data_IF_940525465907
#
_entry.id   IF_940525465907
#
_cell.length_a   1.000
_cell.length_b   1.000
_cell.length_c   1.000
_cell.angle_alpha   90.00
_cell.angle_beta   90.00
_cell.angle_gamma   90.00
#
_symmetry.space_group_name_H-M   'P 1'
#
loop_
_entity.id
_entity.type
_entity.pdbx_description
1 polymer ?
#
# COMPACT_ATOMS: atom_id res chain seq x y z
N UNK A 1 -3.39 -17.51 8.58
CA UNK A 1 -3.63 -15.88 8.49
C UNK A 1 -2.92 -15.25 9.49
N UNK A 2 -2.26 -14.82 9.16
CA UNK A 2 -1.19 -13.46 10.29
C UNK A 2 -1.20 -12.37 9.97
N UNK A 3 -2.76 -11.93 10.62
CA UNK A 3 -2.80 -10.60 10.48
C UNK A 3 -2.08 -9.81 11.94
N UNK A 4 -0.73 -8.86 11.85
CA UNK A 4 -0.56 -8.56 12.53
C UNK A 4 -1.26 -7.32 13.27
N UNK A 5 -1.99 -6.69 12.43
CA UNK A 5 -2.62 -5.73 13.08
C UNK A 5 -4.36 -5.96 12.82
N UNK A 6 -5.11 -6.02 13.18
CA UNK A 6 -6.50 -5.58 13.10
C UNK A 6 -7.33 -4.60 14.16
N UNK A 7 -7.58 -3.84 12.89
CA UNK A 7 -8.26 -2.48 13.27
C UNK A 7 -10.06 -2.98 13.03
N UNK A 8 -10.94 -2.63 14.35
CA UNK A 8 -12.30 -2.78 14.07
C UNK A 8 -12.98 -1.26 13.74
N UNK A 9 -13.74 -2.16 12.46
CA UNK A 9 -14.44 -1.06 11.63
C UNK A 9 -15.37 -0.27 12.30
N UNK A 10 -15.52 -1.05 13.00
CA UNK A 10 -17.00 -0.45 13.98
C UNK A 10 -16.56 0.48 14.66
N UNK A 11 -15.57 0.61 15.74
CA UNK A 11 -15.33 0.92 17.41
C UNK A 11 -13.95 1.88 17.43
N UNK A 12 -13.12 1.07 16.23
CA UNK A 12 -12.01 1.62 15.81
C UNK A 12 -10.46 1.15 16.83
N UNK A 13 -11.11 0.07 17.62
CA UNK A 13 -10.13 -0.63 18.50
C UNK A 13 -9.31 -1.35 17.71
N UNK A 14 -7.96 -1.44 18.35
CA UNK A 14 -6.68 -1.68 17.61
C UNK A 14 -6.13 -2.76 17.99
N UNK A 15 -5.86 -4.36 17.51
CA UNK A 15 -5.49 -5.39 18.33
C UNK A 15 -3.61 -5.27 17.48
N UNK A 16 -2.48 -5.24 18.58
CA UNK A 16 -1.71 -5.17 17.83
C UNK A 16 -0.89 -6.86 18.30
N UNK A 17 -0.57 -7.94 17.50
CA UNK A 17 0.67 -8.50 17.87
C UNK A 17 -0.05 -9.31 19.16
N UNK A 18 -1.09 -9.66 19.45
CA UNK A 18 -2.02 -9.97 20.65
C UNK A 18 -1.08 -9.35 22.10
N UNK A 19 -0.77 -8.04 21.63
CA UNK A 19 -0.59 -7.07 22.55
C UNK A 19 -1.45 -6.19 23.17
N UNK A 20 -2.33 -5.73 24.07
CA UNK A 20 -3.69 -5.19 24.25
C UNK A 20 -3.01 -3.45 23.99
N UNK A 21 -2.33 -2.82 23.34
CA UNK A 21 -1.83 -1.69 23.58
C UNK A 21 -3.07 -1.35 22.80
N UNK A 22 -3.60 -0.38 23.63
CA UNK A 22 -4.89 0.43 22.63
C UNK A 22 -4.08 1.64 22.36
N UNK A 23 -3.66 1.73 20.84
CA UNK A 23 -3.65 2.83 19.98
C UNK A 23 -4.92 3.63 19.50
N UNK A 24 -4.34 4.87 20.11
CA UNK A 24 -5.27 6.07 19.61
C UNK A 24 -5.79 6.15 18.15
N UNK A 25 -6.71 5.45 17.38
CA UNK A 25 -7.58 5.57 16.31
C UNK A 25 -7.77 7.35 16.45
N UNK A 26 -7.34 7.26 14.89
CA UNK A 26 -7.46 8.74 14.40
C UNK A 26 -8.29 8.51 13.14
N UNK A 27 -9.55 9.24 12.96
CA UNK A 27 -10.33 9.03 11.95
C UNK A 27 -9.78 9.09 10.59
N UNK A 28 -9.97 7.93 9.67
CA UNK A 28 -9.07 8.24 8.36
C UNK A 28 -9.87 8.85 7.42
N UNK A 29 -9.60 10.30 7.24
CA UNK A 29 -10.11 11.11 6.49
C UNK A 29 -10.98 10.57 5.02
N UNK A 30 -11.75 11.22 4.72
CA UNK A 30 -12.70 11.00 3.43
C UNK A 30 -11.95 11.04 2.40
N UNK A 31 -11.69 10.26 1.20
CA UNK A 31 -11.23 10.24 -0.18
C UNK A 31 -12.50 9.97 -0.94
N UNK A 32 -11.80 9.95 -2.84
CA UNK A 32 -12.71 9.66 -3.55
C UNK A 32 -12.28 8.23 -4.12
N UNK A 33 -12.08 7.73 -3.55
CA UNK A 33 -11.66 5.94 -3.44
C UNK A 33 -13.02 5.37 -3.64
N UNK A 34 -13.63 4.57 -4.95
CA UNK A 34 -14.30 3.50 -4.80
C UNK A 34 -14.30 2.48 -4.10
N UNK A 35 -12.98 2.14 -4.43
CA UNK A 35 -12.34 0.74 -3.44
C UNK A 35 -12.77 1.08 -1.76
N UNK A 36 -13.20 -0.05 -0.93
CA UNK A 36 -13.31 -0.10 0.29
C UNK A 36 -13.52 -1.88 1.05
N UNK A 37 -13.26 -1.77 2.30
CA UNK A 37 -13.43 -3.26 3.09
C UNK A 37 -14.45 -3.75 2.45
N UNK A 38 -14.40 -5.41 2.20
CA UNK A 38 -15.38 -6.07 1.07
C UNK A 38 -15.60 -5.73 -0.26
N UNK A 39 -14.70 -4.82 -0.62
CA UNK A 39 -14.77 -4.57 -2.29
C UNK A 39 -14.33 -6.09 -2.84
N UNK A 40 -14.91 -7.18 -3.63
CA UNK A 40 -14.14 -7.80 -4.51
C UNK A 40 -13.95 -7.64 -5.94
N UNK A 41 -12.99 -8.32 -6.38
CA UNK A 41 -12.34 -8.51 -7.50
C UNK A 41 -11.44 -9.24 -7.96
N UNK A 42 -10.83 -8.89 -9.28
CA UNK A 42 -10.22 -9.96 -9.85
C UNK A 42 -8.41 -9.38 -9.85
N UNK A 43 -7.88 -10.06 -9.72
CA UNK A 43 -6.22 -9.68 -10.21
C UNK A 43 -5.57 -11.12 -10.24
N UNK A 44 -4.52 -11.28 -11.34
CA UNK A 44 -3.91 -12.55 -11.81
C UNK A 44 -4.82 -14.12 -12.27
N UNK A 45 -5.96 -13.40 -12.75
CA UNK A 45 -7.21 -14.55 -13.00
C UNK A 45 -7.70 -15.19 -11.75
N UNK A 46 -7.09 -14.23 -10.28
CA UNK A 46 -7.79 -15.06 -9.25
C UNK A 46 -8.88 -14.06 -8.64
N UNK A 47 -9.87 -14.33 -8.00
CA UNK A 47 -11.12 -13.55 -7.32
C UNK A 47 -10.16 -13.31 -6.07
N UNK A 48 -10.57 -12.14 -5.42
CA UNK A 48 -9.83 -11.26 -3.91
C UNK A 48 -11.05 -10.64 -3.37
N UNK A 49 -10.60 -10.45 -1.95
CA UNK A 49 -11.76 -9.61 -1.49
C UNK A 49 -10.90 -8.61 -0.52
N UNK A 50 -10.86 -7.12 -0.98
CA UNK A 50 -10.18 -5.71 0.41
C UNK A 50 -10.77 -6.53 1.39
N UNK A 51 -9.61 -6.58 2.61
CA UNK A 51 -10.02 -6.82 4.25
C UNK A 51 -9.06 -6.03 4.92
N UNK A 52 -8.24 -4.91 4.49
CA UNK A 52 -7.88 -3.71 4.98
C UNK A 52 -7.57 -2.60 4.03
N UNK A 53 -6.92 -1.50 4.92
CA UNK A 53 -6.67 -0.40 4.20
C UNK A 53 -5.57 -0.03 5.07
N UNK A 54 -4.51 1.02 4.32
CA UNK A 54 -3.48 1.40 4.70
C UNK A 54 -3.65 2.87 4.25
N UNK A 55 -3.92 4.00 4.49
CA UNK A 55 -4.00 5.23 3.58
C UNK A 55 -2.55 6.10 4.86
N UNK A 56 -1.76 6.17 3.45
CA UNK A 56 -0.92 7.46 3.25
C UNK A 56 -1.15 8.97 2.95
N UNK A 57 -0.74 9.08 4.15
CA UNK A 57 -1.26 11.27 3.38
C UNK A 57 0.54 11.76 3.44
N UNK A 58 0.76 12.06 2.53
CA UNK A 58 2.38 12.52 1.68
C UNK A 58 1.88 14.04 2.09
N UNK A 59 2.95 14.82 1.54
CA UNK A 59 2.46 16.24 1.74
C UNK A 59 1.85 16.77 0.93
N UNK A 60 1.33 16.46 -0.40
CA UNK A 60 0.24 17.27 -1.11
C UNK A 60 -1.26 16.16 -1.44
N UNK A 61 -0.58 15.24 -1.18
CA UNK A 61 -1.73 13.96 -1.86
C UNK A 61 -2.40 12.52 -0.50
N UNK A 62 -3.12 12.13 -1.15
CA UNK A 62 -3.13 10.28 -0.56
C UNK A 62 -3.15 9.34 -1.10
N UNK A 63 -2.14 8.58 -0.70
CA UNK A 63 -2.77 7.00 -1.68
C UNK A 63 -3.03 5.98 -0.40
N UNK A 64 -3.89 4.93 -1.30
CA UNK A 64 -4.36 4.18 -0.49
C UNK A 64 -3.81 2.56 -0.49
N UNK A 65 -3.32 1.91 0.50
CA UNK A 65 -2.96 0.13 -0.13
C UNK A 65 -3.60 -0.47 0.64
N UNK A 66 -4.92 -1.05 -0.06
CA UNK A 66 -5.90 -2.01 0.34
C UNK A 66 -5.05 -3.50 0.20
N UNK A 67 -5.12 -3.92 1.54
CA UNK A 67 -4.89 -4.97 1.57
C UNK A 67 -5.69 -6.47 0.78
N UNK A 68 -5.61 -7.48 0.23
CA UNK A 68 -6.31 -8.24 -0.69
C UNK A 68 -6.16 -9.60 -0.02
N UNK A 69 -7.25 -10.41 0.23
CA UNK A 69 -6.85 -11.95 0.42
C UNK A 69 -7.85 -12.71 -0.77
N UNK A 70 -6.97 -13.09 -1.43
CA UNK A 70 -6.93 -14.41 -2.63
C UNK A 70 -8.34 -15.65 -1.94
N UNK A 71 -9.19 -16.12 -3.20
CA UNK A 71 -9.89 -17.45 -2.75
C UNK A 71 -9.05 -18.47 -2.43
N UNK A 72 -7.30 -18.72 -2.90
CA UNK A 72 -6.12 -19.81 -2.47
C UNK A 72 -5.49 -19.05 -0.94
N UNK A 73 -6.10 -18.16 -0.25
CA UNK A 73 -5.58 -18.07 0.92
C UNK A 73 -4.46 -17.14 0.51
N UNK A 74 -4.02 -16.53 -0.43
CA UNK A 74 -2.41 -15.98 -0.70
C UNK A 74 -2.86 -14.62 -0.42
N UNK A 75 -2.32 -13.58 0.24
CA UNK A 75 -2.36 -11.93 0.00
C UNK A 75 -1.40 -10.93 -0.36
N UNK A 76 -1.88 -9.84 -0.75
CA UNK A 76 -1.43 -8.67 -1.70
C UNK A 76 -1.66 -7.21 -1.41
N UNK A 77 -0.84 -6.26 -2.30
CA UNK A 77 -1.45 -5.21 -1.76
C UNK A 77 -2.30 -4.60 -3.12
N UNK A 78 -3.02 -4.48 -3.08
CA UNK A 78 -3.75 -3.20 -4.24
C UNK A 78 -3.41 -1.88 -4.07
N UNK A 79 -2.61 -1.02 -4.70
CA UNK A 79 -2.27 0.55 -4.94
C UNK A 79 -3.64 1.50 -5.45
N UNK A 80 -3.84 2.33 -4.58
CA UNK A 80 -5.01 3.21 -5.57
C UNK A 80 -4.27 4.67 -5.09
N UNK A 81 -3.35 5.34 -6.29
CA UNK A 81 -3.22 6.45 -6.31
C UNK A 81 -4.18 7.89 -7.08
N UNK A 82 -5.01 8.02 -6.25
CA UNK A 82 -6.47 8.69 -7.12
C UNK A 82 -6.92 7.89 -8.22
N UNK A 83 -7.56 6.36 -8.08
CA UNK A 83 -7.69 5.99 -9.40
C UNK A 83 -6.64 4.87 -10.41
N UNK A 84 -5.47 5.47 -10.19
CA UNK A 84 -4.36 4.58 -10.63
C UNK A 84 -4.16 3.52 -10.06
N UNK A 85 -4.67 2.40 -10.48
CA UNK A 85 -4.73 1.01 -9.67
C UNK A 85 -3.28 -0.30 -10.42
N UNK A 86 -2.91 -0.25 -8.73
CA UNK A 86 -1.72 -1.48 -9.40
C UNK A 86 -1.70 -2.43 -8.07
N UNK A 87 -1.30 -3.91 -9.04
CA UNK A 87 -1.80 -4.72 -7.83
C UNK A 87 -0.01 -5.03 -7.52
N UNK A 88 0.38 -5.47 -6.01
CA UNK A 88 1.52 -5.53 -5.57
C UNK A 88 1.82 -7.23 -6.34
N UNK A 89 3.26 -7.83 -6.76
CA UNK A 89 3.72 -8.66 -7.09
C UNK A 89 4.48 -9.21 -6.49
N UNK A 90 5.64 -8.73 -5.83
CA UNK A 90 6.73 -9.26 -4.46
C UNK A 90 7.30 -7.61 -3.80
N UNK A 91 7.32 -8.24 -2.67
CA UNK A 91 7.82 -7.17 -1.92
C UNK A 91 8.98 -8.04 -1.29
N UNK A 92 10.07 -7.28 -1.24
CA UNK A 92 11.41 -7.55 -0.80
C UNK A 92 12.05 -6.60 -0.02
N UNK A 93 13.00 -6.55 0.92
CA UNK A 93 13.59 -5.94 1.98
C UNK A 93 15.82 -6.39 1.57
N UNK A 94 15.83 -6.96 0.45
CA UNK A 94 16.87 -7.32 0.12
C UNK A 94 17.46 -5.87 -0.74
N UNK A 95 17.19 -4.78 -0.49
CA UNK A 95 18.08 -3.86 -0.76
C UNK A 95 19.17 -2.52 0.84
N UNK A 96 20.06 -2.76 0.14
CA UNK A 96 20.91 -2.19 1.16
C UNK A 96 20.65 -0.66 1.82
N UNK A 97 20.99 -0.46 2.61
CA UNK A 97 20.26 1.36 3.22
C UNK A 97 21.23 1.98 2.74
N UNK A 98 22.59 1.61 2.52
CA UNK A 98 23.33 3.11 1.77
C UNK A 98 22.50 3.38 -0.03
N UNK A 99 21.40 2.67 -0.20
CA UNK A 99 21.21 2.75 -1.49
C UNK A 99 20.00 4.45 -1.18
N UNK A 100 19.87 4.36 0.10
CA UNK A 100 18.75 5.50 0.23
C UNK A 100 19.38 6.93 -0.18
N UNK A 101 20.78 7.17 -0.17
CA UNK A 101 21.18 8.20 -0.19
C UNK A 101 21.74 8.25 -2.14
N UNK A 102 20.25 7.35 -2.74
CA UNK A 102 20.68 7.27 -4.33
C UNK A 102 19.03 7.54 -5.12
N UNK A 103 18.34 7.59 -4.31
CA UNK A 103 16.83 7.41 -3.53
C UNK A 103 16.41 9.07 -3.78
N UNK A 104 16.76 9.52 -5.47
CA UNK A 104 16.40 10.76 -5.58
C UNK A 104 16.12 10.55 -6.67
N UNK A 105 14.51 11.91 -6.92
CA UNK A 105 14.00 12.19 -8.34
C UNK A 105 14.84 11.96 -9.58
N UNK A 106 14.85 11.76 -10.10
CA UNK A 106 15.38 11.68 -11.77
C UNK A 106 16.82 10.77 -11.67
N UNK A 107 16.69 10.45 -10.74
CA UNK A 107 17.90 9.17 -10.52
C UNK A 107 18.25 7.76 -11.35
N UNK A 108 18.86 7.40 -11.84
CA UNK A 108 18.67 5.89 -11.74
C UNK A 108 19.39 4.88 -10.87
N UNK A 109 18.51 3.87 -10.03
CA UNK A 109 19.26 2.86 -9.30
C UNK A 109 18.77 1.62 -9.52
N UNK A 110 19.79 0.59 -9.41
CA UNK A 110 19.46 -0.52 -9.48
C UNK A 110 19.33 -1.26 -8.29
N UNK A 111 18.20 -2.35 -8.41
CA UNK A 111 17.43 -3.22 -7.74
C UNK A 111 17.89 -4.39 -8.60
N UNK A 112 18.19 -5.69 -7.59
CA UNK A 112 18.85 -6.85 -8.33
C UNK A 112 19.24 -6.31 -9.77
N UNK A 113 18.76 -6.97 -10.98
CA UNK A 113 19.02 -6.95 -12.23
C UNK A 113 18.14 -5.96 -12.78
N UNK A 114 17.55 -5.33 -12.18
CA UNK A 114 17.01 -4.03 -13.11
C UNK A 114 17.20 -2.93 -12.50
N UNK A 115 17.09 -1.56 -13.53
CA UNK A 115 17.12 -0.19 -13.32
C UNK A 115 16.46 0.27 -13.60
N UNK A 116 15.87 0.77 -12.47
CA UNK A 116 15.00 1.55 -11.60
C UNK A 116 14.77 3.28 -11.87
N UNK A 117 14.27 3.66 -12.59
CA UNK A 117 14.34 5.03 -13.05
C UNK A 117 13.53 5.97 -11.94
N UNK A 118 13.91 6.41 -10.84
CA UNK A 118 12.81 7.65 -9.70
C UNK A 118 12.16 8.44 -10.44
N UNK A 119 10.92 9.02 -10.05
CA UNK A 119 9.81 9.83 -10.39
C UNK A 119 9.46 10.59 -9.30
N UNK A 120 9.58 9.61 -7.92
CA UNK A 120 8.69 10.74 -7.20
C UNK A 120 9.77 10.22 -5.57
N UNK A 121 9.31 10.97 -4.45
CA UNK A 121 9.87 10.61 -3.30
C UNK A 121 9.55 11.86 -2.53
N UNK A 122 8.38 11.42 -1.83
CA UNK A 122 7.22 12.10 -0.62
C UNK A 122 7.44 12.00 0.50
N UNK A 123 7.44 12.27 1.47
CA UNK A 123 8.06 12.24 3.25
C UNK A 123 6.13 11.93 3.57
N UNK A 124 6.26 10.58 4.36
CA UNK A 124 4.34 10.18 4.87
C UNK A 124 4.47 11.20 5.97
N UNK A 125 3.41 12.04 6.47
CA UNK A 125 3.09 12.52 7.93
C UNK A 125 2.26 12.28 8.45
N UNK A 126 1.32 11.09 8.00
CA UNK A 126 0.93 10.09 8.87
C UNK A 126 0.22 9.00 8.20
N UNK A 127 -0.21 8.26 8.79
CA UNK A 127 -0.49 6.45 8.38
C UNK A 127 -1.97 6.31 8.87
N UNK A 128 -2.89 6.17 8.54
CA UNK A 128 -3.90 5.52 9.03
C UNK A 128 -4.28 4.21 8.59
N UNK A 129 -4.85 3.36 9.38
CA UNK A 129 -5.25 1.72 9.50
C UNK A 129 -6.81 1.28 9.43
N UNK A 130 -6.94 0.35 8.55
CA UNK A 130 -8.49 -0.21 8.86
C UNK A 130 -8.69 -1.49 8.32
N UNK A 131 -9.42 -2.33 8.65
CA UNK A 131 -9.22 -3.87 8.60
C UNK A 131 -8.78 -4.69 9.48
N UNK A 132 -7.57 -5.39 8.77
CA UNK A 132 -6.97 -6.52 8.69
C UNK A 132 -5.35 -5.89 7.98
N UNK A 133 -4.74 -5.88 8.76
CA UNK A 133 -3.32 -5.37 7.93
C UNK A 133 -2.27 -6.49 8.25
N UNK A 134 -1.40 -7.18 7.43
CA UNK A 134 -0.37 -7.99 7.11
C UNK A 134 0.91 -6.88 7.69
N UNK A 135 1.62 -7.89 7.87
CA UNK A 135 2.78 -7.80 8.50
C UNK A 135 3.96 -6.12 7.70
N UNK A 136 3.62 -6.68 6.49
CA UNK A 136 4.52 -5.43 5.40
C UNK A 136 4.03 -4.04 5.68
N UNK A 137 2.99 -3.75 6.00
CA UNK A 137 2.44 -2.82 5.88
C UNK A 137 2.57 -1.52 7.71
N UNK A 138 3.20 -2.49 8.94
CA UNK A 138 2.95 -1.95 9.67
C UNK A 138 4.43 -0.48 9.77
N UNK A 139 3.70 0.58 9.14
CA UNK A 139 4.78 1.84 9.18
C UNK A 139 4.33 3.08 10.52
N UNK A 140 5.64 3.46 11.39
CA UNK A 140 5.58 4.28 11.74
C UNK A 140 5.80 5.53 11.36
N UNK A 141 5.07 6.62 11.73
CA UNK A 141 5.58 7.96 11.46
C UNK A 141 6.82 8.54 10.91
N UNK A 142 7.63 9.06 9.68
CA UNK A 142 8.04 9.77 9.46
C UNK A 142 8.93 8.67 8.20
N UNK A 143 8.65 7.58 7.54
CA UNK A 143 9.01 7.21 6.59
C UNK A 143 8.98 8.14 5.48
N UNK A 144 10.03 7.72 4.10
CA UNK A 144 9.41 8.15 2.95
C UNK A 144 9.13 7.18 2.14
N UNK A 145 7.94 7.56 0.95
CA UNK A 145 7.86 6.82 -0.04
C UNK A 145 8.47 7.34 -1.46
N UNK A 146 9.47 6.62 -1.90
CA UNK A 146 9.81 6.64 -3.33
C UNK A 146 9.12 6.18 -4.04
N UNK A 147 9.00 6.39 -5.82
CA UNK A 147 8.74 5.75 -6.32
C UNK A 147 9.67 5.74 -8.18
N UNK A 148 8.90 4.88 -8.59
CA UNK A 148 9.87 4.58 -10.01
C UNK A 148 9.59 3.62 -10.85
N UNK A 149 10.35 3.80 -12.23
CA UNK A 149 9.96 3.13 -12.91
C UNK A 149 11.19 1.59 -13.86
N UNK A 150 10.87 0.51 -13.68
CA UNK A 150 11.82 -0.42 -13.83
C UNK A 150 12.08 -0.81 -15.15
N UNK A 151 13.09 -1.18 -15.89
CA UNK A 151 13.60 -1.38 -16.62
C UNK A 151 12.34 -2.05 -17.85
N UNK A 152 11.74 -2.87 -17.36
CA UNK A 152 10.77 -3.68 -18.03
C UNK A 152 9.21 -2.84 -17.60
N UNK A 153 9.25 -1.17 -17.44
CA UNK A 153 7.99 -0.59 -17.37
C UNK A 153 7.21 -1.59 -16.05
N UNK A 154 7.78 -2.18 -15.30
CA UNK A 154 7.05 -2.50 -14.63
C UNK A 154 6.92 -1.12 -13.08
N UNK A 155 6.40 -0.97 -11.80
CA UNK A 155 6.46 0.52 -10.92
C UNK A 155 7.20 -0.14 -9.66
N UNK A 156 7.86 0.40 -9.13
CA UNK A 156 8.25 -0.39 -7.93
C UNK A 156 8.57 1.02 -6.74
N UNK A 157 7.88 0.67 -5.57
CA UNK A 157 7.63 1.75 -4.27
C UNK A 157 8.92 0.82 -3.12
N UNK A 158 9.77 2.25 -2.88
CA UNK A 158 10.28 1.80 -2.17
C UNK A 158 9.44 3.05 -0.90
N UNK A 159 9.32 1.88 0.74
CA UNK A 159 9.94 2.55 2.02
C UNK A 159 10.70 2.51 2.75
N UNK A 160 10.92 4.10 3.02
CA UNK A 160 12.08 4.51 3.51
C UNK A 160 11.71 4.73 5.26
N UNK A 161 12.28 3.96 6.16
CA UNK A 161 12.32 4.07 7.70
C UNK A 161 13.89 4.32 7.92
N UNK A 162 13.98 5.94 8.04
CA UNK A 162 15.28 6.92 8.14
C UNK A 162 16.00 5.99 9.56
N UNK A 163 14.94 6.30 10.58
CA UNK A 163 15.54 6.47 11.53
C UNK A 163 15.79 4.53 12.05
N UNK A 164 15.20 4.03 11.69
CA UNK A 164 15.53 2.70 11.27
C UNK A 164 16.40 1.88 10.66
N UNK A 165 17.13 2.74 9.66
CA UNK A 165 17.71 2.28 8.87
C UNK A 165 17.32 1.09 7.73
N UNK A 166 15.84 0.87 7.38
CA UNK A 166 15.03 -0.07 6.84
C UNK A 166 14.39 0.19 5.80
N UNK A 167 14.84 -0.52 4.29
CA UNK A 167 14.19 -0.47 3.38
C UNK A 167 13.69 -1.40 2.68
N UNK A 168 11.87 -1.23 2.42
CA UNK A 168 11.13 -2.25 1.43
C UNK A 168 11.06 -1.69 0.59
N UNK A 169 11.00 -2.71 -0.79
CA UNK A 169 10.79 -2.37 -1.96
C UNK A 169 9.73 -3.45 -2.43
N UNK A 170 9.13 -2.86 -3.18
CA UNK A 170 7.46 -3.69 -3.71
C UNK A 170 7.44 -3.44 -5.00
N UNK A 171 7.45 -4.41 -5.87
CA UNK A 171 6.98 -4.55 -7.68
C UNK A 171 5.57 -4.12 -7.04
N UNK A 172 5.11 -3.46 -8.23
CA UNK A 172 3.74 -3.63 -8.94
C UNK A 172 3.51 -3.31 -10.42
N UNK A 173 2.55 -4.12 -10.81
CA UNK A 173 1.99 -4.22 -12.27
C UNK A 173 0.58 -3.38 -12.19
N UNK A 174 0.27 -2.54 -13.16
CA UNK A 174 -0.45 -1.80 -13.42
C UNK A 174 -1.99 -2.66 -13.84
N UNK A 175 -3.22 -2.33 -13.35
CA UNK A 175 -4.50 -2.96 -13.20
C UNK A 175 -5.44 -1.63 -13.63
N UNK A 176 -5.96 -2.18 -14.70
CA UNK A 176 -7.47 -0.70 -14.58
C UNK A 176 -8.68 -1.50 -14.29
N UNK A 177 -9.30 -0.82 -13.76
CA UNK A 177 -11.32 -0.62 -13.11
C UNK A 177 -11.83 -2.05 -13.63
N UNK A 178 -11.86 -1.85 -14.98
CA UNK A 178 -11.94 -3.00 -16.04
C UNK A 178 -11.70 -3.97 -16.01
N UNK A 179 -10.13 -4.44 -15.86
CA UNK A 179 -9.84 -5.97 -15.67
C UNK A 179 -9.83 -6.25 -14.04
N UNK A 180 -9.87 -5.87 -13.28
CA UNK A 180 -10.41 -5.75 -12.01
C UNK A 180 -11.35 -6.04 -11.51
N UNK A 181 -12.56 -5.18 -12.56
CA UNK A 181 -13.92 -5.99 -12.13
C UNK A 181 -14.30 -6.06 -10.40
N UNK A 182 -13.83 -4.79 -10.35
CA UNK A 182 -14.51 -4.61 -8.69
C UNK A 182 -15.70 -4.61 -8.31
N UNK A 183 -16.74 -5.68 -7.43
CA UNK A 183 -18.03 -5.46 -7.15
C UNK A 183 -18.15 -4.67 -5.43
N UNK A 184 -19.36 -4.48 -4.99
CA UNK A 184 -19.18 -3.77 -3.12
C UNK A 184 -18.47 -2.75 -3.42
N UNK A 185 -18.39 -1.73 -4.30
CA UNK A 185 -17.94 -0.54 -4.58
C UNK A 185 -18.35 0.48 -3.62
N UNK A 186 -18.00 1.61 -3.28
CA UNK A 186 -18.21 2.77 -2.54
C UNK A 186 -18.97 3.55 -3.79
N UNK A 187 -20.06 3.43 -3.67
CA UNK A 187 -21.29 4.69 -4.97
C UNK A 187 -21.62 5.85 -4.00
N UNK A 188 -21.04 7.04 -4.82
CA UNK A 188 -21.51 8.49 -4.08
C UNK A 188 -22.75 9.28 -4.51
N UNK A 189 -23.60 9.42 -4.09
CA UNK A 189 -24.61 9.83 -4.75
C UNK A 189 -24.99 10.79 -5.99
N UNK A 190 -23.68 11.91 -5.77
CA UNK A 190 -23.50 12.78 -7.08
C UNK A 190 -23.06 12.05 -8.14
N UNK A 191 -22.90 11.22 -8.25
CA UNK A 191 -22.09 9.75 -9.27
C UNK A 191 -23.71 9.24 -10.44
N UNK A 192 -24.97 9.60 -10.01
CA UNK A 192 -25.93 9.31 -10.43
C UNK A 192 -26.52 10.18 -11.33
#
# INVERSE_FOLDING_TARGET
MNAKLLVCTKCGSVVQDLTNQKLVRKPIPDDWSYIQIGTKGIADKKQFEVIGRVKLQLFNSYKNAWYVLFEDGLTSWLMDDVGKLSIAQHATKDIEFETIYQLVPGKKVKIKNLTCSLYSMDECEQVYYEGEIGSWAYFSRGFFLAEGILSNHGTVLFFLNIPKKEIQCMDTAPITFENLNPSTILTWDEWK
#
